data_IF_556603066554
#
_entry.id   IF_556603066554
#
_cell.length_a   1.000
_cell.length_b   1.000
_cell.length_c   1.000
_cell.angle_alpha   90.00
_cell.angle_beta   90.00
_cell.angle_gamma   90.00
#
_symmetry.space_group_name_H-M   'P 1'
#
loop_
_entity.id
_entity.type
_entity.pdbx_description
1 polymer ?
#
# COMPACT_ATOMS: atom_id res chain seq x y z
N UNK A 1 63.61 60.82 19.27
CA UNK A 1 64.65 59.68 19.03
C UNK A 1 64.08 58.60 19.49
N UNK A 2 64.33 57.07 18.80
CA UNK A 2 64.83 56.90 17.54
C UNK A 2 63.96 55.22 17.13
N UNK A 3 63.23 55.31 15.71
CA UNK A 3 63.53 54.88 14.84
C UNK A 3 63.95 53.73 14.63
N UNK A 4 63.57 52.61 14.29
CA UNK A 4 63.36 52.23 12.59
C UNK A 4 62.83 51.05 11.98
N UNK A 5 62.04 51.10 10.81
CA UNK A 5 61.83 50.37 9.61
C UNK A 5 62.05 49.04 9.42
N UNK A 6 61.72 48.19 8.33
CA UNK A 6 61.73 47.31 7.75
C UNK A 6 60.56 46.10 7.79
N UNK A 7 59.82 45.81 7.01
CA UNK A 7 59.91 44.86 5.91
C UNK A 7 59.41 43.46 6.41
N UNK A 8 58.48 42.41 5.71
CA UNK A 8 57.94 42.40 4.17
C UNK A 8 56.91 41.75 3.90
N UNK A 9 56.34 41.39 3.08
CA UNK A 9 55.93 40.08 2.13
C UNK A 9 54.66 39.05 2.98
N UNK A 10 53.29 39.33 2.28
CA UNK A 10 53.05 38.22 1.09
C UNK A 10 51.49 38.92 1.07
N UNK A 11 51.44 39.89 -0.47
CA UNK A 11 50.04 39.86 -1.01
C UNK A 11 49.90 38.60 -1.62
N UNK A 12 49.49 38.08 -0.64
CA UNK A 12 48.29 37.02 -0.87
C UNK A 12 46.91 37.76 -1.75
N UNK A 13 46.81 38.05 -2.61
CA UNK A 13 45.64 38.19 -3.58
C UNK A 13 45.21 37.05 -3.56
N UNK A 14 43.89 36.59 -2.88
CA UNK A 14 42.82 36.16 -3.14
C UNK A 14 41.44 37.10 -3.88
N UNK A 15 41.99 36.69 -5.22
CA UNK A 15 41.22 37.28 -6.19
C UNK A 15 39.81 36.15 -6.34
N UNK A 16 39.00 36.96 -5.51
CA UNK A 16 37.13 37.38 -6.39
C UNK A 16 37.25 35.56 -7.42
N UNK A 17 36.45 34.48 -6.12
CA UNK A 17 36.48 33.28 -7.09
C UNK A 17 34.18 33.58 -6.56
N UNK A 18 33.98 34.31 -6.19
CA UNK A 18 32.32 34.35 -5.76
C UNK A 18 31.65 34.03 -7.08
N UNK A 19 31.58 32.74 -7.51
CA UNK A 19 31.07 32.36 -8.16
C UNK A 19 29.03 32.07 -7.67
N UNK A 20 28.83 33.22 -7.78
CA UNK A 20 27.75 33.44 -7.37
C UNK A 20 26.60 33.28 -8.33
N UNK A 21 26.37 31.48 -8.68
CA UNK A 21 25.71 30.52 -9.24
C UNK A 21 24.14 31.01 -8.85
N UNK A 22 23.23 32.28 -9.79
CA UNK A 22 22.20 32.60 -9.55
C UNK A 22 21.09 31.46 -9.36
N UNK A 23 21.24 30.90 -7.83
CA UNK A 23 19.84 29.94 -7.37
C UNK A 23 18.78 30.67 -7.82
N UNK A 24 17.73 30.51 -8.47
CA UNK A 24 16.86 30.70 -8.67
C UNK A 24 16.03 31.19 -7.23
N UNK A 25 15.71 32.67 -7.24
CA UNK A 25 15.04 32.83 -5.90
C UNK A 25 14.40 32.15 -5.16
N UNK A 26 14.73 31.07 -4.54
CA UNK A 26 14.02 29.91 -3.66
C UNK A 26 13.22 30.85 -2.52
N UNK A 27 12.43 30.95 -2.17
CA UNK A 27 11.27 31.47 -0.83
C UNK A 27 11.90 30.82 0.06
N UNK A 28 13.02 30.50 0.39
CA UNK A 28 13.41 29.62 1.45
C UNK A 28 14.48 30.75 2.17
N UNK A 29 13.89 31.00 3.47
CA UNK A 29 14.83 31.73 4.72
C UNK A 29 15.82 30.18 5.05
N UNK A 30 17.00 30.91 4.94
CA UNK A 30 18.06 30.03 6.18
C UNK A 30 17.92 30.18 7.57
N UNK A 31 17.92 29.37 8.47
CA UNK A 31 17.10 29.29 9.51
C UNK A 31 18.51 28.01 10.28
N UNK A 32 18.47 28.10 11.13
CA UNK A 32 19.74 27.49 12.30
C UNK A 32 18.44 27.06 13.01
N UNK A 33 18.99 25.55 12.82
CA UNK A 33 17.97 24.33 13.84
C UNK A 33 18.94 23.23 14.27
N UNK A 34 18.11 22.26 15.09
CA UNK A 34 19.06 21.02 15.72
C UNK A 34 18.52 20.17 15.23
N UNK A 35 19.18 19.70 15.24
CA UNK A 35 19.05 17.48 14.46
C UNK A 35 18.74 17.10 15.74
N UNK A 36 17.33 16.11 16.36
CA UNK A 36 17.07 16.06 17.20
C UNK A 36 17.36 14.70 17.59
N UNK A 37 18.27 13.95 17.99
CA UNK A 37 18.77 12.46 17.70
C UNK A 37 17.97 11.66 18.84
N UNK A 38 17.46 12.33 19.87
CA UNK A 38 17.08 11.70 21.40
C UNK A 38 15.40 12.15 21.29
N UNK A 39 15.06 12.44 20.33
CA UNK A 39 13.59 12.18 20.38
C UNK A 39 13.13 11.04 19.60
N UNK A 40 12.34 10.47 20.15
CA UNK A 40 11.24 9.04 19.96
C UNK A 40 10.00 9.35 19.47
N UNK A 41 9.66 8.96 17.98
CA UNK A 41 8.45 9.45 17.40
C UNK A 41 7.61 7.87 17.48
N UNK A 42 6.26 7.98 18.06
CA UNK A 42 5.50 6.36 18.05
C UNK A 42 4.38 7.70 17.72
N UNK A 43 4.03 6.15 16.24
CA UNK A 43 2.75 6.16 15.43
C UNK A 43 1.89 5.02 15.92
N UNK A 44 0.60 5.66 16.52
CA UNK A 44 -0.24 4.06 16.86
C UNK A 44 0.36 3.28 17.84
N UNK A 45 1.65 3.64 18.95
CA UNK A 45 1.74 3.05 19.60
C UNK A 45 3.08 1.97 19.34
N UNK A 46 3.45 2.60 18.70
CA UNK A 46 4.88 1.78 17.87
C UNK A 46 5.73 2.70 17.58
N UNK A 47 6.81 2.77 18.20
CA UNK A 47 8.34 3.43 18.02
C UNK A 47 8.35 3.76 16.69
N UNK A 48 8.42 4.57 15.97
CA UNK A 48 8.59 4.45 14.18
C UNK A 48 10.28 5.27 13.76
N UNK A 49 11.35 4.59 12.96
CA UNK A 49 12.07 4.97 11.87
C UNK A 49 12.02 5.81 11.26
N UNK A 50 11.86 6.67 11.01
CA UNK A 50 11.70 7.81 10.23
C UNK A 50 12.81 7.44 8.75
N UNK A 51 12.77 7.30 7.83
CA UNK A 51 13.50 6.93 6.69
C UNK A 51 13.14 7.70 5.40
N UNK A 52 13.61 8.39 4.39
CA UNK A 52 13.47 8.40 3.34
C UNK A 52 13.40 7.10 2.24
N UNK A 53 12.99 7.56 1.05
CA UNK A 53 12.94 6.61 -0.26
C UNK A 53 14.12 5.47 -0.44
N UNK A 54 15.09 6.21 0.11
CA UNK A 54 16.62 4.89 -0.19
C UNK A 54 16.86 4.60 1.00
N UNK A 55 15.52 4.43 2.12
CA UNK A 55 16.52 3.66 3.27
C UNK A 55 16.95 4.49 4.52
N UNK A 56 17.40 5.69 3.72
CA UNK A 56 18.27 6.34 5.07
C UNK A 56 17.59 6.98 6.02
N UNK A 57 18.10 7.19 7.31
CA UNK A 57 17.52 7.31 8.90
C UNK A 57 17.50 9.24 8.39
N UNK A 58 15.86 9.72 8.73
CA UNK A 58 16.18 10.93 8.51
C UNK A 58 15.86 11.44 10.23
N UNK A 59 16.35 12.04 10.65
CA UNK A 59 15.87 12.96 12.37
C UNK A 59 15.08 13.30 12.76
N UNK A 60 14.15 13.78 13.56
CA UNK A 60 13.68 15.27 13.90
C UNK A 60 14.60 16.17 13.64
N UNK A 61 14.07 17.24 13.47
CA UNK A 61 14.26 18.69 13.59
C UNK A 61 13.22 19.51 14.99
N UNK A 62 14.29 20.59 15.71
CA UNK A 62 13.41 21.13 16.50
C UNK A 62 14.05 22.40 16.55
N UNK A 63 13.39 23.39 16.23
CA UNK A 63 13.68 24.86 15.81
C UNK A 63 12.27 26.11 16.56
N UNK A 64 12.89 26.54 17.27
CA UNK A 64 12.01 27.45 18.15
C UNK A 64 11.17 26.64 19.49
N UNK A 65 11.30 25.91 19.36
CA UNK A 65 10.81 25.05 20.51
C UNK A 65 9.83 23.87 20.15
N UNK A 66 9.09 24.54 18.45
CA UNK A 66 8.62 23.20 18.09
C UNK A 66 9.41 22.10 17.15
N UNK A 67 8.81 21.13 16.75
CA UNK A 67 9.24 19.38 16.00
C UNK A 67 9.09 19.53 15.09
N UNK A 68 9.75 19.41 13.90
CA UNK A 68 9.46 19.21 12.55
C UNK A 68 9.61 18.08 12.37
N UNK A 69 9.05 17.15 11.50
CA UNK A 69 9.11 15.57 10.68
C UNK A 69 9.30 15.43 9.50
N UNK A 70 10.04 14.32 9.14
CA UNK A 70 9.43 14.32 7.92
C UNK A 70 8.10 13.65 7.41
N UNK A 71 7.49 14.44 6.67
CA UNK A 71 5.84 14.13 6.17
C UNK A 71 5.72 12.87 5.49
N UNK A 72 6.65 12.27 4.59
CA UNK A 72 6.72 10.96 4.13
C UNK A 72 6.93 9.73 5.06
N UNK A 73 7.98 10.05 5.53
CA UNK A 73 7.63 8.64 6.68
C UNK A 73 6.53 8.89 7.53
N UNK A 74 6.07 10.08 8.04
CA UNK A 74 4.47 9.87 9.00
C UNK A 74 3.81 9.39 8.10
N UNK A 75 3.80 10.15 7.03
CA UNK A 75 2.13 9.41 6.07
C UNK A 75 2.19 7.97 5.59
N UNK A 76 3.61 7.57 5.23
CA UNK A 76 3.79 5.74 5.11
C UNK A 76 3.69 5.09 6.25
N UNK A 77 3.93 5.41 7.78
CA UNK A 77 3.14 4.91 8.91
C UNK A 77 2.04 4.84 9.08
N UNK A 78 0.89 5.93 8.35
CA UNK A 78 -0.59 6.02 8.27
C UNK A 78 -0.91 5.43 7.15
N UNK A 79 -0.25 4.60 6.42
CA UNK A 79 -0.79 4.24 5.10
C UNK A 79 -1.39 5.41 4.38
N UNK A 80 -0.81 6.67 4.36
CA UNK A 80 -1.15 7.49 3.17
C UNK A 80 0.00 7.56 2.14
N UNK A 81 -0.64 8.41 1.04
CA UNK A 81 0.39 8.27 -0.28
C UNK A 81 0.46 10.21 -0.08
N UNK A 82 1.96 10.71 -0.45
CA UNK A 82 2.46 11.44 -0.40
C UNK A 82 2.82 11.74 -1.85
N UNK A 83 2.41 12.83 -2.51
CA UNK A 83 2.95 13.54 -3.40
C UNK A 83 3.75 14.71 -3.87
N UNK A 84 4.81 15.24 -4.38
CA UNK A 84 5.01 16.88 -4.63
C UNK A 84 4.94 16.99 -6.10
N UNK A 85 4.40 18.14 -5.94
CA UNK A 85 4.11 18.89 -7.11
C UNK A 85 5.08 20.19 -7.32
N UNK A 86 6.33 20.22 -7.69
CA UNK A 86 7.54 21.09 -7.79
C UNK A 86 7.42 22.34 -8.92
N UNK A 87 6.13 22.34 -9.61
CA UNK A 87 5.30 23.34 -10.11
C UNK A 87 4.77 24.16 -9.61
N UNK A 88 3.94 23.51 -8.72
CA UNK A 88 3.22 24.34 -7.59
C UNK A 88 3.73 24.47 -6.63
N UNK A 89 4.86 23.84 -5.85
CA UNK A 89 5.82 24.00 -4.72
C UNK A 89 4.16 23.44 -3.52
N UNK A 90 3.75 22.64 -3.83
CA UNK A 90 2.57 21.70 -3.46
C UNK A 90 3.12 20.25 -2.86
N UNK A 91 2.93 19.86 -1.82
CA UNK A 91 3.11 18.33 -0.98
C UNK A 91 1.60 18.06 -0.80
N UNK A 92 1.17 17.17 -1.54
CA UNK A 92 -0.33 16.45 -1.39
C UNK A 92 -0.39 15.14 -0.30
N UNK A 93 -1.16 15.01 0.56
CA UNK A 93 -0.52 13.72 1.52
C UNK A 93 -2.47 13.45 1.04
N UNK A 94 -2.64 12.11 0.54
CA UNK A 94 -4.02 11.21 0.62
C UNK A 94 -4.32 10.58 0.81
N UNK A 95 -4.90 10.36 1.97
CA UNK A 95 -5.82 8.35 2.74
C UNK A 95 -5.50 7.58 1.26
N UNK A 96 -4.68 6.61 1.35
CA UNK A 96 -4.86 5.23 0.19
C UNK A 96 -6.29 5.12 -0.37
N UNK A 97 -6.00 5.28 -1.24
CA UNK A 97 -7.29 5.50 -1.76
C UNK A 97 -7.96 4.29 -2.14
N UNK A 98 -7.15 3.01 -1.90
CA UNK A 98 -7.22 1.50 -1.92
C UNK A 98 -7.42 0.95 -0.68
N UNK A 99 -7.90 -0.68 -0.32
CA UNK A 99 -7.39 -1.06 0.65
C UNK A 99 -6.04 -1.70 0.30
N UNK A 100 -4.93 -1.27 1.54
CA UNK A 100 -3.76 -2.01 1.61
C UNK A 100 -3.35 -3.82 1.91
N UNK A 101 -2.85 -4.40 1.01
CA UNK A 101 -1.84 -5.32 1.42
C UNK A 101 -1.53 -5.68 1.88
N UNK A 102 -0.48 -6.78 2.42
CA UNK A 102 0.49 -6.73 2.96
C UNK A 102 1.70 -7.18 1.91
N UNK A 103 2.63 -6.90 2.21
CA UNK A 103 3.91 -6.71 1.07
C UNK A 103 3.74 -8.60 0.60
N UNK A 104 4.12 -9.68 1.85
CA UNK A 104 3.48 -10.68 1.36
C UNK A 104 2.87 -10.96 0.33
N UNK A 105 1.88 -10.95 0.74
CA UNK A 105 0.05 -10.99 -0.17
C UNK A 105 0.73 -10.35 -1.67
N UNK A 106 1.10 -9.11 -1.50
CA UNK A 106 1.26 -8.21 -2.98
C UNK A 106 2.63 -8.77 -3.63
N UNK A 107 3.06 -9.64 -3.19
CA UNK A 107 4.24 -10.64 -3.45
C UNK A 107 3.12 -12.30 -4.28
N UNK A 108 2.66 -12.49 -4.03
CA UNK A 108 1.65 -13.50 -4.17
C UNK A 108 0.67 -13.02 -5.54
N UNK A 109 0.16 -11.84 -5.50
CA UNK A 109 -0.75 -11.55 -6.23
C UNK A 109 0.38 -11.14 -7.52
N UNK A 110 1.23 -10.39 -7.21
CA UNK A 110 2.31 -10.02 -8.52
C UNK A 110 3.05 -11.41 -9.16
N UNK A 111 3.28 -12.04 -8.30
CA UNK A 111 3.77 -13.51 -9.32
C UNK A 111 2.76 -14.63 -9.98
N UNK A 112 1.50 -13.89 -9.90
CA UNK A 112 0.34 -14.11 -11.02
C UNK A 112 0.04 -13.24 -11.85
N UNK A 113 0.40 -12.09 -11.72
CA UNK A 113 0.22 -10.76 -12.59
C UNK A 113 -0.89 -10.36 -12.42
N UNK A 114 -1.53 -9.76 -11.04
CA UNK A 114 -2.92 -9.09 -10.41
C UNK A 114 -2.30 -8.59 -9.36
N UNK A 115 -3.64 -7.35 -9.34
CA UNK A 115 -3.75 -6.87 -7.83
C UNK A 115 -4.92 -6.51 -7.96
N UNK A 116 -5.55 -5.91 -6.79
CA UNK A 116 -6.83 -5.67 -6.20
C UNK A 116 -6.34 -4.03 -5.96
N UNK A 117 -7.53 -3.33 -6.40
CA UNK A 117 -7.60 -1.37 -6.02
C UNK A 117 -9.25 -1.53 -5.44
N UNK A 118 -9.11 -2.55 -4.63
CA UNK A 118 -10.54 -2.02 -3.83
C UNK A 118 -10.27 -0.41 -3.38
N UNK A 119 -11.53 0.15 -3.12
CA UNK A 119 -11.75 1.43 -2.83
C UNK A 119 -11.54 1.39 -0.94
N UNK A 120 -10.75 2.09 -0.15
CA UNK A 120 -11.11 1.95 0.93
C UNK A 120 -12.07 1.75 2.13
N UNK A 121 -12.89 3.20 1.49
CA UNK A 121 -14.82 2.99 2.03
C UNK A 121 -15.79 2.04 1.67
N UNK A 122 -15.02 0.84 0.98
CA UNK A 122 -15.42 -0.34 0.86
C UNK A 122 -15.33 -0.98 2.40
N UNK A 123 -16.16 -0.77 3.23
CA UNK A 123 -16.46 -1.23 4.68
C UNK A 123 -17.02 -2.89 4.70
N UNK A 124 -16.54 -3.17 5.77
CA UNK A 124 -17.16 -4.42 5.95
C UNK A 124 -16.68 -5.76 5.11
N UNK A 125 -15.58 -5.51 4.23
CA UNK A 125 -14.84 -6.34 3.04
C UNK A 125 -13.50 -7.22 3.50
N UNK A 126 -13.18 -7.86 3.78
CA UNK A 126 -12.08 -8.72 4.28
C UNK A 126 -11.39 -9.55 2.55
N UNK A 127 -9.99 -9.59 2.78
CA UNK A 127 -9.71 -9.93 0.90
C UNK A 127 -8.63 -11.04 2.42
N UNK A 128 -8.61 -11.86 2.08
CA UNK A 128 -7.64 -13.35 2.55
C UNK A 128 -6.72 -13.55 1.02
N UNK A 129 -5.26 -13.81 1.17
CA UNK A 129 -5.25 -13.64 0.11
C UNK A 129 -3.93 -15.00 0.46
N UNK A 130 -4.45 -15.92 0.09
CA UNK A 130 -3.46 -17.59 0.37
C UNK A 130 -1.99 -17.32 0.05
N UNK A 131 -0.53 -17.45 0.68
CA UNK A 131 0.39 -17.74 0.20
C UNK A 131 0.22 -19.28 -0.37
N UNK A 132 1.11 -19.90 -1.35
CA UNK A 132 1.77 -20.84 -1.94
C UNK A 132 1.78 -21.83 -1.36
N UNK A 133 2.14 -22.18 0.07
CA UNK A 133 1.87 -22.78 1.25
C UNK A 133 0.75 -23.03 1.63
N UNK A 134 -0.06 -22.26 2.07
CA UNK A 134 -1.92 -22.52 2.70
C UNK A 134 -1.92 -22.39 1.59
N UNK A 135 -2.13 -22.38 0.23
CA UNK A 135 -3.00 -22.73 -0.81
C UNK A 135 -2.91 -24.39 -0.68
N UNK A 136 -1.89 -25.18 -0.59
CA UNK A 136 -1.50 -26.54 -0.69
C UNK A 136 -1.85 -27.28 -0.09
N UNK A 137 -2.07 -26.73 1.53
CA UNK A 137 -2.26 -27.28 2.61
C UNK A 137 -4.25 -27.13 2.49
N UNK A 138 -4.25 -25.91 1.86
CA UNK A 138 -6.09 -26.09 1.77
C UNK A 138 -6.67 -27.28 0.94
N UNK A 139 -5.92 -27.31 -0.69
CA UNK A 139 -5.93 -28.22 -1.52
C UNK A 139 -5.83 -29.44 -1.08
N UNK A 140 -5.32 -29.66 0.02
CA UNK A 140 -5.14 -31.16 0.65
C UNK A 140 -6.31 -32.04 1.31
N UNK A 141 -6.85 -30.67 2.19
CA UNK A 141 -8.13 -30.77 3.08
C UNK A 141 -9.35 -30.25 3.01
N UNK A 142 -9.51 -29.92 1.79
CA UNK A 142 -10.77 -28.84 0.95
C UNK A 142 -10.58 -28.92 -0.07
N UNK A 143 -12.28 -29.41 -0.63
CA UNK A 143 -12.86 -29.40 -2.06
C UNK A 143 -12.37 -27.79 -3.03
N UNK A 144 -11.17 -27.39 -2.45
CA UNK A 144 -10.48 -26.04 -3.67
C UNK A 144 -9.76 -27.16 -4.97
N UNK A 145 -9.83 -26.68 -6.27
CA UNK A 145 -9.52 -27.61 -6.99
C UNK A 145 -8.22 -27.29 -7.12
N UNK A 146 -7.32 -28.53 -7.42
CA UNK A 146 -5.56 -28.63 -7.19
C UNK A 146 -5.06 -28.34 -8.09
N UNK A 147 -5.97 -27.81 -9.57
CA UNK A 147 -5.26 -26.81 -10.65
C UNK A 147 -4.83 -25.60 -10.26
N UNK A 148 -5.85 -24.77 -9.06
CA UNK A 148 -5.42 -23.82 -9.06
C UNK A 148 -4.47 -23.21 -8.51
N UNK A 149 -3.75 -21.99 -9.28
CA UNK A 149 -2.29 -21.50 -9.03
C UNK A 149 -2.81 -20.04 -7.68
N UNK A 150 -3.32 -19.79 -7.68
CA UNK A 150 -3.79 -18.40 -6.58
C UNK A 150 -5.21 -18.48 -6.17
N UNK A 151 -5.32 -18.07 -5.33
CA UNK A 151 -6.67 -18.02 -4.38
C UNK A 151 -7.07 -16.64 -3.52
N UNK A 152 -8.32 -15.73 -3.87
CA UNK A 152 -8.32 -14.93 -2.97
C UNK A 152 -10.04 -15.18 -2.32
N UNK A 153 -10.18 -14.84 -1.01
CA UNK A 153 -11.16 -15.30 -0.36
C UNK A 153 -11.58 -13.99 -0.24
N UNK A 154 -13.14 -13.47 -0.55
CA UNK A 154 -13.55 -12.28 -0.93
C UNK A 154 -14.98 -12.04 -0.18
N UNK A 155 -14.72 -11.92 1.24
CA UNK A 155 -15.88 -12.14 2.50
C UNK A 155 -16.41 -10.98 2.87
N UNK A 156 -17.22 -11.06 3.94
CA UNK A 156 -17.72 -9.76 4.42
C UNK A 156 -17.59 -10.23 6.08
N UNK A 157 -17.69 -8.78 6.30
CA UNK A 157 -17.14 -8.72 7.98
C UNK A 157 -18.77 -8.65 8.70
N UNK A 158 -18.63 -9.34 9.57
CA UNK A 158 -20.38 -9.80 9.90
C UNK A 158 -20.15 -8.46 11.31
N UNK A 159 -20.90 -7.70 11.33
CA UNK A 159 -21.31 -6.87 12.57
C UNK A 159 -21.78 -6.82 13.83
N UNK A 160 -22.96 -8.13 13.57
CA UNK A 160 -23.65 -8.28 14.71
C UNK A 160 -22.78 -8.91 15.61
N UNK A 161 -22.63 -9.02 16.72
CA UNK A 161 -21.65 -9.03 18.06
C UNK A 161 -22.54 -10.68 18.55
N UNK A 162 -23.76 -10.88 18.09
CA UNK A 162 -24.97 -12.41 18.54
C UNK A 162 -24.62 -13.10 17.80
N UNK A 163 -23.86 -12.71 16.49
CA UNK A 163 -23.26 -14.14 15.32
C UNK A 163 -21.96 -14.50 15.81
N UNK A 164 -21.70 -15.58 16.60
CA UNK A 164 -20.61 -16.08 17.08
C UNK A 164 -19.19 -16.75 15.36
N UNK A 165 -19.13 -15.77 14.63
CA UNK A 165 -18.55 -15.93 13.28
C UNK A 165 -18.26 -14.08 12.87
N UNK A 166 -16.96 -14.10 12.46
CA UNK A 166 -16.58 -12.75 11.85
C UNK A 166 -16.55 -12.35 11.05
N UNK A 167 -16.95 -13.67 10.30
CA UNK A 167 -17.05 -12.92 8.13
C UNK A 167 -17.92 -14.03 7.85
N UNK A 168 -18.65 -13.62 6.47
CA UNK A 168 -19.25 -14.88 5.47
C UNK A 168 -18.23 -14.83 4.20
N UNK A 169 -18.30 -16.02 3.66
CA UNK A 169 -17.88 -15.85 2.16
C UNK A 169 -18.93 -15.07 1.33
N UNK A 170 -18.07 -14.57 0.35
CA UNK A 170 -19.30 -13.75 -0.71
C UNK A 170 -18.49 -14.67 -1.87
N UNK A 171 -17.01 -14.61 -2.10
CA UNK A 171 -16.73 -14.87 -3.36
C UNK A 171 -15.29 -15.54 -3.15
N UNK A 172 -14.96 -16.46 -4.03
CA UNK A 172 -13.65 -16.37 -4.36
C UNK A 172 -13.27 -16.35 -5.86
N UNK A 173 -11.74 -15.38 -5.84
CA UNK A 173 -11.36 -15.49 -7.04
C UNK A 173 -10.36 -16.43 -6.88
N UNK A 174 -10.31 -17.11 -8.19
CA UNK A 174 -9.45 -18.36 -8.01
C UNK A 174 -8.21 -18.42 -9.88
N UNK A 175 -7.34 -18.57 -9.82
CA UNK A 175 -6.21 -18.62 -10.53
C UNK A 175 -6.40 -19.54 -11.20
N UNK A 176 -6.26 -19.57 -12.88
CA UNK A 176 -6.04 -20.81 -13.34
C UNK A 176 -5.00 -21.09 -14.33
N UNK A 177 -4.26 -21.59 -14.67
CA UNK A 177 -2.93 -21.54 -16.13
C UNK A 177 -4.80 -21.84 -16.94
N UNK A 178 -4.14 -21.60 -17.93
CA UNK A 178 -5.16 -21.86 -19.54
C UNK A 178 -5.09 -22.93 -19.58
N UNK A 179 -4.63 -23.67 -19.84
CA UNK A 179 -4.62 -25.05 -20.16
C UNK A 179 -5.28 -25.98 -19.23
N UNK A 180 -5.56 -25.52 -18.39
CA UNK A 180 -6.34 -26.09 -17.17
C UNK A 180 -7.60 -25.81 -17.04
N UNK A 181 -7.77 -24.72 -16.86
CA UNK A 181 -8.57 -23.74 -17.12
C UNK A 181 -9.58 -24.11 -17.84
N UNK A 182 -9.39 -24.98 -19.47
CA UNK A 182 -10.12 -25.25 -20.69
C UNK A 182 -10.70 -26.52 -20.20
N UNK A 183 -10.03 -27.62 -19.18
CA UNK A 183 -10.82 -28.94 -18.40
C UNK A 183 -11.83 -28.32 -17.11
N UNK A 184 -11.08 -27.75 -16.71
CA UNK A 184 -12.62 -27.01 -15.32
C UNK A 184 -13.46 -26.67 -15.85
N UNK A 185 -13.26 -25.50 -16.84
CA UNK A 185 -14.56 -24.77 -17.61
C UNK A 185 -16.01 -25.90 -17.75
N UNK A 186 -16.05 -26.96 -17.59
CA UNK A 186 -16.92 -27.28 -18.30
C UNK A 186 -17.20 -28.53 -17.01
N UNK A 187 -16.51 -28.48 -15.96
CA UNK A 187 -16.42 -29.42 -14.34
C UNK A 187 -17.49 -28.71 -13.83
N UNK A 188 -18.28 -29.18 -12.76
CA UNK A 188 -18.75 -28.41 -11.52
C UNK A 188 -18.09 -27.57 -10.95
N UNK A 189 -18.66 -26.51 -10.65
CA UNK A 189 -18.24 -25.76 -9.32
C UNK A 189 -17.36 -24.41 -10.12
N UNK A 190 -17.03 -24.97 -11.53
CA UNK A 190 -16.58 -23.82 -12.15
C UNK A 190 -17.06 -22.51 -11.99
N UNK A 191 -15.91 -21.76 -11.90
CA UNK A 191 -16.15 -19.99 -11.68
C UNK A 191 -16.63 -18.92 -13.41
N UNK A 192 -17.05 -18.11 -13.05
CA UNK A 192 -17.10 -17.79 -14.17
C UNK A 192 -15.89 -16.73 -14.65
N UNK A 193 -15.37 -16.05 -15.94
CA UNK A 193 -14.20 -15.74 -15.71
C UNK A 193 -14.41 -14.11 -15.69
N UNK A 194 -13.85 -13.51 -14.55
CA UNK A 194 -13.66 -12.01 -14.73
C UNK A 194 -12.37 -11.45 -15.93
N UNK A 195 -11.59 -12.23 -15.99
CA UNK A 195 -10.07 -11.70 -16.86
C UNK A 195 -9.28 -12.94 -17.44
N UNK A 196 -8.66 -12.42 -18.59
CA UNK A 196 -7.70 -13.66 -19.26
C UNK A 196 -6.46 -12.86 -19.50
N UNK A 197 -4.84 -13.31 -19.06
CA UNK A 197 -3.91 -12.31 -19.73
C UNK A 197 -2.76 -13.67 -19.50
N UNK A 198 -1.71 -13.99 -20.72
CA UNK A 198 -1.05 -14.23 -20.60
C UNK A 198 -1.34 -16.22 -20.84
N UNK A 199 -0.87 -16.12 -19.70
CA UNK A 199 -1.37 -17.83 -19.45
C UNK A 199 -2.04 -18.25 -18.36
N UNK A 200 -2.42 -17.08 -17.67
CA UNK A 200 -3.35 -17.10 -16.74
C UNK A 200 -4.85 -17.02 -17.02
N UNK A 201 -5.59 -17.50 -16.58
CA UNK A 201 -7.10 -17.03 -16.62
C UNK A 201 -7.93 -16.66 -14.70
N UNK A 202 -8.27 -15.73 -14.82
CA UNK A 202 -9.02 -15.24 -13.48
C UNK A 202 -10.12 -15.01 -13.52
N UNK A 203 -10.86 -16.41 -12.49
CA UNK A 203 -12.13 -16.72 -12.35
C UNK A 203 -13.04 -16.88 -10.75
N UNK A 204 -13.94 -16.28 -10.86
CA UNK A 204 -14.74 -15.55 -9.97
C UNK A 204 -15.83 -17.16 -9.49
N UNK A 205 -15.65 -17.72 -8.37
CA UNK A 205 -16.67 -18.90 -7.83
C UNK A 205 -17.77 -17.98 -6.80
N UNK A 206 -18.56 -17.53 -7.19
CA UNK A 206 -19.71 -16.88 -5.76
C UNK A 206 -20.45 -17.56 -4.86
N UNK A 207 -20.69 -17.31 -3.23
CA UNK A 207 -21.18 -17.71 -3.12
C UNK A 207 -22.83 -17.98 -3.51
N UNK A 208 -23.67 -18.65 -2.91
CA UNK A 208 -24.88 -18.74 -3.50
C UNK A 208 -25.73 -18.42 -2.50
N UNK A 209 -25.36 -18.09 -1.33
CA UNK A 209 -26.31 -17.03 -0.52
C UNK A 209 -25.21 -16.67 0.80
N UNK A 210 -26.17 -15.75 1.44
CA UNK A 210 -24.97 -15.48 2.88
C UNK A 210 -25.78 -16.93 3.38
N UNK A 211 -24.99 -17.45 4.38
CA UNK A 211 -25.01 -18.30 5.86
C UNK A 211 -25.23 -17.41 6.81
N UNK A 212 -26.43 -16.12 6.58
CA UNK A 212 -26.68 -14.96 7.87
C UNK A 212 -28.70 -15.48 7.75
N UNK A 213 -28.90 -14.83 8.97
CA UNK A 213 -30.34 -15.02 8.78
C UNK A 213 -31.06 -13.79 7.99
N UNK A 214 -32.07 -14.51 7.25
CA UNK A 214 -32.55 -13.28 6.28
C UNK A 214 -33.34 -12.03 7.13
N UNK A 215 -33.64 -11.16 6.50
CA UNK A 215 -33.96 -9.73 6.85
C UNK A 215 -33.07 -9.30 8.34
N UNK A 216 -31.68 -9.66 8.42
CA UNK A 216 -30.84 -9.35 9.26
C UNK A 216 -30.15 -7.90 8.63
N UNK A 217 -29.25 -6.88 9.45
CA UNK A 217 -28.65 -5.69 8.93
C UNK A 217 -27.10 -6.53 8.32
N UNK A 218 -26.86 -7.99 8.40
CA UNK A 218 -25.22 -8.08 7.61
C UNK A 218 -26.01 -8.81 6.53
N UNK A 219 -26.99 -9.85 6.47
CA UNK A 219 -27.74 -10.10 5.72
C UNK A 219 -27.66 -9.25 4.43
N UNK A 220 -28.33 -8.19 4.26
CA UNK A 220 -28.63 -7.26 3.60
C UNK A 220 -27.53 -6.57 3.02
N UNK A 221 -26.56 -6.46 4.26
CA UNK A 221 -25.18 -5.37 3.92
C UNK A 221 -24.40 -6.71 3.19
N UNK A 222 -24.13 -7.79 3.30
CA UNK A 222 -23.84 -8.99 2.25
C UNK A 222 -23.99 -9.14 0.83
N UNK A 223 -25.42 -8.65 0.85
CA UNK A 223 -26.08 -9.05 -0.80
C UNK A 223 -25.57 -7.80 -1.52
N UNK A 224 -26.06 -6.40 -0.35
CA UNK A 224 -25.25 -5.43 -1.60
C UNK A 224 -23.98 -5.06 -1.40
N UNK A 225 -23.18 -5.56 -0.76
CA UNK A 225 -21.90 -5.67 -0.97
C UNK A 225 -21.24 -6.84 -1.82
N UNK A 226 -21.97 -7.81 -2.13
CA UNK A 226 -22.11 -8.71 -2.80
C UNK A 226 -22.24 -8.93 -4.29
N UNK A 227 -23.51 -7.88 -4.39
CA UNK A 227 -23.96 -7.63 -6.01
C UNK A 227 -23.02 -6.15 -6.12
N UNK A 228 -22.40 -5.27 -5.53
CA UNK A 228 -21.71 -4.14 -5.94
C UNK A 228 -20.13 -4.60 -6.63
N UNK A 229 -19.54 -5.33 -5.76
CA UNK A 229 -18.23 -6.36 -6.06
C UNK A 229 -18.48 -7.01 -7.48
N UNK A 230 -19.69 -7.72 -7.96
CA UNK A 230 -19.74 -8.25 -9.09
C UNK A 230 -19.72 -6.72 -9.87
N UNK A 231 -20.29 -6.14 -9.74
CA UNK A 231 -20.43 -4.94 -11.17
C UNK A 231 -19.10 -4.45 -11.12
N UNK A 232 -18.13 -4.32 -10.46
CA UNK A 232 -16.49 -4.26 -10.69
C UNK A 232 -15.89 -4.78 -10.73
N UNK A 233 -16.16 -6.65 -10.94
CA UNK A 233 -15.29 -7.26 -11.57
C UNK A 233 -14.44 -7.49 -10.01
N UNK A 234 -14.78 -7.39 -9.02
CA UNK A 234 -14.28 -7.28 -7.75
C UNK A 234 -12.99 -6.88 -7.52
N UNK A 235 -13.01 -5.06 -8.37
CA UNK A 235 -11.76 -4.32 -8.81
C UNK A 235 -10.64 -5.33 -8.36
N UNK A 236 -10.32 -6.46 -9.05
CA UNK A 236 -9.41 -7.41 -9.70
C UNK A 236 -8.68 -6.56 -11.10
N UNK A 237 -7.17 -6.46 -10.93
CA UNK A 237 -6.62 -5.03 -11.90
C UNK A 237 -5.33 -6.45 -12.45
N UNK A 238 -5.17 -6.65 -13.96
CA UNK A 238 -4.03 -7.14 -14.49
C UNK A 238 -2.74 -5.91 -13.97
N UNK A 239 -1.64 -6.71 -13.71
CA UNK A 239 -0.52 -5.49 -13.72
C UNK A 239 0.37 -6.06 -15.42
N UNK A 240 0.70 -5.06 -15.87
CA UNK A 240 0.96 -4.84 -16.89
C UNK A 240 2.91 -5.76 -16.54
N UNK A 241 3.26 -6.46 -17.13
CA UNK A 241 4.88 -6.89 -17.35
C UNK A 241 5.21 -6.66 -18.18
#
# INVERSE_FOLDING_TARGET
>A
MKKWILAGGLSAALLVGASVGAYAASNLDVIQAYLNKSLQVEVNGIVSVMKDEQGNVLQPITYEGNTYLPARSIANSLDMEVSWDGANNRVTLTDSPYITVSEDEAEVLNQYGYTFQVPAWVHNLRLDILSDENLKTIQEDSSLDKRVQSVVFVQYMIQDENVHRLHDEIARIEVYKAADWEKKKTEPGAGAVLKQSGQYVYTVVKAEKPDLEAGTRDAKGYEDLSAWLSLQNYYLNLTEK
#
